data_IF_448238033693
#
_entry.id   IF_448238033693
#
_cell.length_a   1.000
_cell.length_b   1.000
_cell.length_c   1.000
_cell.angle_alpha   90.00
_cell.angle_beta   90.00
_cell.angle_gamma   90.00
#
_symmetry.space_group_name_H-M   'P 1'
#
loop_
_entity.id
_entity.type
_entity.pdbx_description
1 polymer ?
#
# COMPACT_ATOMS: atom_id res chain seq x y z
N UNK A 1 -8.70 -12.81 -1.83
CA UNK A 1 -9.02 -11.30 -1.42
C UNK A 1 -9.29 -11.22 -3.14
N UNK A 2 -8.01 -11.04 -4.21
CA UNK A 2 -8.34 -10.84 -5.98
C UNK A 2 -9.67 -12.11 -6.68
N UNK A 3 -9.35 -13.02 -6.01
CA UNK A 3 -10.66 -14.04 -6.61
C UNK A 3 -11.82 -13.64 -6.42
N UNK A 4 -12.39 -12.88 -5.06
CA UNK A 4 -13.47 -12.41 -4.80
C UNK A 4 -13.29 -10.95 -5.87
N UNK A 5 -12.73 -10.02 -5.92
CA UNK A 5 -12.68 -9.03 -6.99
C UNK A 5 -13.40 -9.44 -8.36
N UNK A 6 -12.58 -10.57 -8.68
CA UNK A 6 -12.92 -11.16 -10.13
C UNK A 6 -14.00 -11.53 -9.85
N UNK A 7 -14.94 -12.18 -8.85
CA UNK A 7 -16.09 -12.94 -8.97
C UNK A 7 -16.89 -11.70 -9.13
N UNK A 8 -16.91 -10.49 -8.63
CA UNK A 8 -18.17 -9.44 -8.61
C UNK A 8 -18.05 -8.52 -9.83
N UNK A 9 -16.51 -8.33 -10.07
CA UNK A 9 -16.21 -6.95 -11.60
C UNK A 9 -17.13 -7.83 -12.39
N UNK A 10 -18.36 -6.73 -12.58
CA UNK A 10 -18.88 -6.89 -14.36
C UNK A 10 -18.05 -6.73 -15.76
N UNK A 11 -18.56 -7.22 -16.32
CA UNK A 11 -18.18 -6.50 -17.81
C UNK A 11 -17.62 -5.26 -18.24
N UNK A 12 -16.77 -5.13 -18.50
CA UNK A 12 -16.40 -3.59 -18.45
C UNK A 12 -15.97 -2.89 -17.31
N UNK A 13 -16.06 -3.62 -16.68
CA UNK A 13 -15.57 -3.21 -15.04
C UNK A 13 -14.30 -2.89 -15.19
N UNK A 14 -13.57 -1.38 -13.99
CA UNK A 14 -12.47 -1.44 -13.64
C UNK A 14 -12.13 -1.73 -11.90
N UNK A 15 -11.13 -2.47 -11.89
CA UNK A 15 -10.27 -2.11 -10.14
C UNK A 15 -9.50 -1.58 -10.06
N UNK A 16 -9.59 -0.54 -9.14
CA UNK A 16 -9.25 0.41 -9.08
C UNK A 16 -8.25 -0.38 -7.63
N UNK A 17 -7.01 -0.44 -7.48
CA UNK A 17 -5.91 -0.70 -6.21
C UNK A 17 -4.80 0.42 -5.96
N UNK A 18 -5.11 0.90 -4.92
CA UNK A 18 -3.98 1.62 -4.16
C UNK A 18 -2.75 0.62 -3.16
N UNK A 19 -1.74 0.46 -3.26
CA UNK A 19 -0.82 -0.04 -2.46
C UNK A 19 0.18 0.93 -2.29
N UNK A 20 0.98 1.29 -1.42
CA UNK A 20 2.31 1.74 -0.92
C UNK A 20 3.46 0.93 -1.97
N UNK A 21 4.44 2.18 -2.49
CA UNK A 21 5.47 1.20 -2.91
C UNK A 21 6.58 0.81 -2.03
N UNK A 22 7.02 -0.23 -1.85
CA UNK A 22 8.36 -0.43 -0.60
C UNK A 22 9.57 0.24 -0.95
N UNK A 23 9.74 0.98 0.11
CA UNK A 23 11.39 1.91 -0.02
C UNK A 23 12.26 1.55 0.44
N UNK A 24 13.35 0.49 0.02
CA UNK A 24 14.13 -0.51 0.65
C UNK A 24 15.23 0.72 1.14
N UNK A 25 15.39 1.72 1.30
CA UNK A 25 16.65 2.59 1.86
C UNK A 25 15.98 2.95 2.91
N UNK A 26 14.62 3.56 3.20
CA UNK A 26 13.74 3.94 4.08
C UNK A 26 13.76 2.20 5.26
N UNK A 27 13.55 1.41 4.10
CA UNK A 27 13.21 -0.25 5.30
C UNK A 27 14.37 0.00 6.04
N UNK A 28 15.78 -0.10 5.26
CA UNK A 28 16.98 -0.41 6.17
C UNK A 28 17.42 0.51 7.13
N UNK A 29 17.28 1.78 6.91
CA UNK A 29 17.66 2.75 7.48
C UNK A 29 16.52 3.04 9.30
N UNK A 30 15.38 2.83 8.94
CA UNK A 30 14.55 2.48 9.82
C UNK A 30 14.20 1.32 10.48
N UNK A 31 15.48 -0.17 10.76
CA UNK A 31 15.24 -1.02 11.03
C UNK A 31 15.86 -0.82 12.36
N UNK A 32 15.42 -1.23 13.77
CA UNK A 32 15.54 -0.76 15.29
C UNK A 32 15.90 0.21 15.70
N UNK A 33 15.38 1.11 14.78
CA UNK A 33 15.46 2.82 15.09
C UNK A 33 13.80 2.90 15.68
N UNK A 34 13.46 3.65 17.19
CA UNK A 34 12.39 4.66 17.36
C UNK A 34 12.60 5.68 16.92
N UNK A 35 11.79 5.79 16.03
CA UNK A 35 11.36 7.15 15.75
C UNK A 35 10.04 7.43 15.98
N UNK A 36 9.89 9.16 16.43
CA UNK A 36 8.16 9.81 16.76
C UNK A 36 7.70 9.97 15.51
N UNK A 37 6.38 9.16 15.50
CA UNK A 37 5.30 9.48 14.18
C UNK A 37 4.53 10.35 14.28
N UNK A 38 3.81 10.33 15.79
CA UNK A 38 2.94 11.56 15.93
C UNK A 38 3.15 11.90 17.46
N UNK A 39 2.52 13.39 17.72
CA UNK A 39 2.74 14.30 18.82
C UNK A 39 1.61 15.33 18.54
N UNK A 40 1.23 14.97 19.90
CA UNK A 40 -0.73 16.13 19.65
C UNK A 40 -0.74 15.95 21.26
N UNK A 41 -2.33 17.02 21.13
CA UNK A 41 -2.57 16.96 22.47
C UNK A 41 -4.03 17.20 22.17
N UNK A 42 -4.84 15.76 23.15
CA UNK A 42 -6.25 15.65 22.59
C UNK A 42 -7.20 16.60 23.10
N UNK A 43 -9.02 16.76 22.36
CA UNK A 43 -9.09 17.69 22.61
C UNK A 43 -9.31 17.69 24.44
N UNK A 44 -9.66 16.68 25.28
CA UNK A 44 -9.32 16.58 26.84
C UNK A 44 -8.30 16.92 27.15
N UNK A 45 -7.27 17.46 26.61
CA UNK A 45 -5.79 17.91 27.49
C UNK A 45 -5.14 16.77 27.64
N UNK A 46 -4.66 15.65 27.18
CA UNK A 46 -4.04 14.50 27.35
C UNK A 46 -2.98 14.84 25.95
N UNK A 47 -1.57 14.83 26.60
CA UNK A 47 -0.92 14.62 25.64
C UNK A 47 -0.54 13.16 25.10
N UNK A 48 -0.16 13.07 23.38
CA UNK A 48 -0.27 12.29 23.62
C UNK A 48 0.83 11.89 22.38
N UNK A 49 1.88 11.23 22.72
CA UNK A 49 3.47 10.66 21.79
C UNK A 49 3.28 9.35 21.27
N UNK A 50 3.37 9.14 20.00
CA UNK A 50 3.83 8.04 19.16
C UNK A 50 4.61 7.72 18.98
N UNK A 51 5.49 6.59 19.31
CA UNK A 51 6.75 6.24 18.84
C UNK A 51 6.89 4.96 18.14
N UNK A 52 7.59 4.42 17.06
CA UNK A 52 7.64 3.84 16.12
C UNK A 52 9.00 3.15 16.06
N UNK A 53 8.83 1.74 15.99
CA UNK A 53 9.78 0.66 15.63
C UNK A 53 9.61 -0.30 14.88
N UNK A 54 10.18 -0.54 13.79
CA UNK A 54 10.26 -1.36 12.87
C UNK A 54 11.19 -2.67 12.72
N UNK A 55 10.91 -3.73 12.03
CA UNK A 55 11.30 -5.09 11.72
C UNK A 55 10.97 -5.49 10.62
N UNK A 56 11.98 -5.67 9.50
CA UNK A 56 11.48 -6.39 8.24
C UNK A 56 11.94 -8.01 8.09
N UNK A 57 11.38 -8.74 7.84
CA UNK A 57 11.31 -10.33 7.28
C UNK A 57 11.43 -10.11 6.30
N UNK A 58 12.54 -10.30 5.49
CA UNK A 58 13.14 -10.75 3.95
C UNK A 58 12.41 -12.23 4.02
N UNK A 59 12.26 -13.00 4.53
CA UNK A 59 11.50 -14.24 4.05
C UNK A 59 10.35 -14.36 3.86
N UNK A 60 9.39 -13.43 4.91
CA UNK A 60 7.91 -13.48 4.54
C UNK A 60 8.09 -12.17 3.97
N UNK A 61 8.22 -11.38 3.67
CA UNK A 61 8.31 -9.85 3.26
C UNK A 61 7.46 -9.33 4.11
N UNK A 62 7.46 -9.56 5.34
CA UNK A 62 6.57 -8.89 5.98
C UNK A 62 7.10 -7.91 6.80
N UNK A 63 6.84 -6.69 7.09
CA UNK A 63 7.47 -5.47 7.86
C UNK A 63 6.93 -5.54 9.77
N UNK A 64 6.85 -6.24 10.21
CA UNK A 64 6.62 -5.99 11.70
C UNK A 64 6.93 -4.69 12.57
N UNK A 65 5.99 -3.83 12.42
CA UNK A 65 5.84 -2.72 12.98
C UNK A 65 4.85 -2.44 14.54
N UNK A 66 5.76 -1.59 15.29
CA UNK A 66 5.18 -1.33 16.62
C UNK A 66 5.10 0.15 16.61
N UNK A 67 3.71 0.61 17.42
CA UNK A 67 3.69 1.85 17.81
C UNK A 67 3.08 1.46 19.32
N UNK A 68 4.59 2.18 20.18
CA UNK A 68 4.72 2.43 21.61
C UNK A 68 3.88 4.05 21.69
N UNK A 69 2.31 3.47 22.62
CA UNK A 69 1.99 4.99 22.80
C UNK A 69 1.94 5.77 24.32
N UNK A 70 2.48 6.98 24.31
CA UNK A 70 2.89 7.83 25.37
C UNK A 70 1.38 8.44 25.81
N UNK A 71 0.99 8.43 26.96
CA UNK A 71 0.41 9.61 27.52
C UNK A 71 0.36 10.41 28.76
N UNK A 72 0.66 11.66 28.32
CA UNK A 72 1.45 12.54 29.64
C UNK A 72 2.59 12.16 29.55
N UNK A 73 3.43 11.60 29.21
CA UNK A 73 5.21 11.29 29.28
C UNK A 73 4.90 9.39 29.54
N UNK A 74 4.19 8.98 30.48
CA UNK A 74 3.97 7.37 30.72
C UNK A 74 3.43 6.55 29.86
N UNK A 75 4.36 5.73 29.49
CA UNK A 75 3.75 4.40 29.38
C UNK A 75 2.59 4.33 28.97
N UNK A 76 1.77 3.87 27.84
CA UNK A 76 0.65 3.31 27.96
C UNK A 76 0.34 2.04 27.19
N UNK A 77 0.35 1.88 26.20
CA UNK A 77 0.31 0.65 25.39
C UNK A 77 1.50 0.26 24.23
N UNK A 78 1.09 -0.63 23.85
CA UNK A 78 1.39 -1.32 22.18
C UNK A 78 0.61 -1.98 21.41
N UNK A 79 0.78 -1.22 20.13
CA UNK A 79 -0.03 -1.92 18.99
C UNK A 79 1.08 -2.28 17.95
N UNK A 80 0.43 -3.44 17.64
CA UNK A 80 1.31 -4.18 16.63
C UNK A 80 0.61 -4.00 15.12
N UNK A 81 1.37 -3.76 14.43
CA UNK A 81 0.58 -3.30 12.77
C UNK A 81 1.75 -4.38 11.81
N UNK A 82 1.30 -5.44 11.41
CA UNK A 82 1.99 -6.12 10.23
C UNK A 82 1.93 -6.10 8.94
N UNK A 83 2.59 -5.23 7.72
CA UNK A 83 2.34 -5.19 6.75
C UNK A 83 3.21 -5.85 5.47
N UNK A 84 2.72 -6.81 4.98
CA UNK A 84 3.27 -7.28 4.08
C UNK A 84 3.73 -6.50 2.93
N UNK A 85 5.05 -6.29 2.59
CA UNK A 85 5.47 -5.54 1.26
C UNK A 85 5.37 -6.03 0.00
N UNK A 86 4.63 -5.64 -0.58
CA UNK A 86 4.60 -6.15 -2.34
C UNK A 86 5.36 -4.81 -3.33
N UNK A 87 6.48 -5.73 -4.27
CA UNK A 87 7.02 -5.14 -4.69
C UNK A 87 6.85 -5.05 -6.29
N UNK A 88 6.84 -3.97 -6.57
CA UNK A 88 5.99 -3.74 -8.45
C UNK A 88 6.00 -4.60 -8.99
N UNK A 89 6.81 -6.04 -9.07
CA UNK A 89 7.20 -6.59 -10.39
C UNK A 89 6.37 -7.84 -9.81
N UNK A 90 6.45 -8.15 -8.41
CA UNK A 90 5.78 -9.25 -7.53
C UNK A 90 4.18 -8.96 -7.56
N UNK A 91 4.21 -7.62 -7.03
CA UNK A 91 2.42 -7.42 -7.28
C UNK A 91 2.16 -7.39 -8.79
N UNK A 92 2.86 -7.09 -10.01
CA UNK A 92 2.16 -6.96 -11.22
C UNK A 92 2.05 -8.44 -11.62
N UNK A 93 2.79 -9.04 -11.40
CA UNK A 93 2.74 -10.55 -11.57
C UNK A 93 1.65 -11.65 -10.91
N UNK A 94 1.46 -10.94 -9.49
CA UNK A 94 0.20 -11.75 -8.70
C UNK A 94 -0.92 -11.07 -9.35
N UNK A 95 -1.61 -9.96 -9.78
CA UNK A 95 -2.12 -9.18 -10.70
C UNK A 95 -2.49 -10.23 -11.87
N UNK A 96 -2.09 -10.26 -12.68
CA UNK A 96 -1.73 -11.16 -14.10
C UNK A 96 -2.14 -11.92 -14.06
N UNK A 97 -1.78 -12.98 -12.72
CA UNK A 97 -2.03 -14.63 -12.71
C UNK A 97 -3.73 -14.26 -11.92
N UNK A 98 -4.01 -13.64 -11.10
CA UNK A 98 -5.02 -13.36 -10.90
C UNK A 98 -6.45 -13.08 -12.01
N UNK A 99 -6.01 -13.34 -13.35
CA UNK A 99 -6.58 -12.60 -14.22
C UNK A 99 -7.13 -11.37 -14.64
N UNK A 100 -6.09 -10.08 -14.36
CA UNK A 100 -6.14 -9.01 -14.43
C UNK A 100 -5.39 -8.65 -15.32
N UNK A 101 -5.85 -7.29 -16.08
CA UNK A 101 -4.75 -6.85 -17.10
C UNK A 101 -4.60 -5.33 -16.54
N UNK A 102 -3.39 -5.09 -16.45
CA UNK A 102 -3.10 -3.63 -16.32
C UNK A 102 -3.19 -2.58 -16.86
N UNK A 103 -4.09 -2.10 -17.12
CA UNK A 103 -4.58 -0.98 -18.18
C UNK A 103 -3.22 0.33 -17.63
N UNK A 104 -3.33 0.77 -16.77
CA UNK A 104 -2.66 2.10 -15.89
C UNK A 104 -1.80 1.78 -14.72
N UNK A 105 -0.54 2.05 -14.74
CA UNK A 105 -0.16 1.59 -13.07
C UNK A 105 0.61 3.57 -12.76
N UNK A 106 0.41 3.97 -11.93
CA UNK A 106 0.83 5.13 -11.68
C UNK A 106 1.63 5.37 -10.61
N UNK A 107 1.69 7.01 -9.63
CA UNK A 107 3.15 7.00 -8.73
C UNK A 107 2.42 7.54 -7.68
N UNK A 108 1.20 7.98 -8.35
CA UNK A 108 0.47 9.54 -7.42
C UNK A 108 -1.13 9.49 -7.57
N UNK A 109 -1.74 10.19 -6.87
CA UNK A 109 -3.26 9.79 -7.39
C UNK A 109 -3.61 10.90 -8.10
N UNK A 110 -2.67 12.35 -8.70
CA UNK A 110 -2.14 12.86 -10.07
C UNK A 110 -2.45 12.48 -11.08
N UNK A 111 -1.94 11.11 -11.42
CA UNK A 111 -1.88 10.26 -12.46
C UNK A 111 0.05 10.62 -13.04
N UNK A 112 0.64 10.50 -12.10
CA UNK A 112 1.71 10.42 -12.42
C UNK A 112 2.24 9.10 -13.16
N UNK A 113 3.34 8.73 -13.98
CA UNK A 113 3.63 7.37 -14.24
C UNK A 113 4.32 7.19 -13.20
N UNK A 114 4.13 5.71 -13.17
CA UNK A 114 5.14 4.68 -12.19
C UNK A 114 6.36 5.29 -12.51
N UNK A 115 7.23 5.37 -11.59
CA UNK A 115 8.52 5.57 -11.66
C UNK A 115 9.80 5.13 -10.26
N UNK A 116 10.75 4.83 -10.36
CA UNK A 116 12.20 4.51 -9.10
C UNK A 116 11.40 5.69 -7.71
N UNK A 117 10.93 6.80 -7.59
CA UNK A 117 10.80 8.04 -7.04
C UNK A 117 9.30 7.25 -6.26
N UNK A 118 8.48 6.77 -7.11
CA UNK A 118 6.93 6.81 -6.69
C UNK A 118 6.77 6.05 -5.09
N UNK A 119 6.17 6.50 -4.71
CA UNK A 119 5.64 6.55 -2.80
C UNK A 119 4.93 5.57 -3.10
N UNK A 120 4.00 5.23 -4.23
CA UNK A 120 2.51 4.62 -4.32
C UNK A 120 2.59 3.69 -6.04
N UNK A 121 1.80 2.81 -5.74
CA UNK A 121 1.74 1.40 -6.30
C UNK A 121 -0.10 2.16 -7.09
N UNK A 122 -0.05 2.34 -8.08
CA UNK A 122 -2.01 2.77 -8.30
C UNK A 122 -2.26 2.11 -9.68
N UNK A 123 -3.31 1.50 -9.43
CA UNK A 123 -3.39 0.14 -10.65
C UNK A 123 -4.79 0.68 -10.88
N UNK A 124 -4.86 0.64 -11.98
CA UNK A 124 -6.56 0.51 -12.97
C UNK A 124 -6.03 -0.79 -13.88
N UNK A 125 -7.60 -1.79 -13.03
CA UNK A 125 -6.73 -3.04 -13.43
C UNK A 125 -8.63 -3.64 -14.29
N UNK A 126 -8.40 -4.36 -15.40
CA UNK A 126 -9.56 -4.55 -15.83
C UNK A 126 -9.53 -6.57 -15.47
N UNK A 127 -10.61 -7.24 -16.28
CA UNK A 127 -10.44 -8.77 -16.48
C UNK A 127 -9.80 -8.86 -17.97
N UNK A 128 -9.17 -9.81 -17.88
CA UNK A 128 -8.50 -10.50 -19.42
C UNK A 128 -9.37 -9.92 -20.26
N UNK A 129 -10.83 -10.60 -20.29
CA UNK A 129 -11.76 -10.76 -21.13
C UNK A 129 -11.85 -9.50 -21.48
N UNK A 130 -11.87 -8.31 -20.95
CA UNK A 130 -12.36 -7.19 -20.90
C UNK A 130 -11.32 -5.98 -21.78
N UNK A 131 -10.09 -6.35 -21.68
CA UNK A 131 -9.16 -5.45 -22.34
C UNK A 131 -9.67 -4.99 -23.46
N UNK A 132 -9.95 -6.07 -24.47
CA UNK A 132 -10.33 -5.59 -25.77
C UNK A 132 -11.49 -4.41 -25.73
N UNK A 133 -12.26 -4.49 -25.36
CA UNK A 133 -13.56 -3.91 -24.67
C UNK A 133 -13.26 -2.33 -24.35
N UNK A 134 -12.34 -2.38 -23.50
CA UNK A 134 -12.01 -1.31 -22.63
C UNK A 134 -11.26 -0.11 -23.66
N UNK A 135 -10.54 -0.95 -24.90
CA UNK A 135 -9.81 -0.51 -25.52
C UNK A 135 -10.08 0.42 -26.77
N UNK A 136 -11.42 -0.04 -27.26
CA UNK A 136 -12.55 0.17 -28.09
C UNK A 136 -13.41 1.52 -27.61
N UNK A 137 -13.84 1.42 -25.92
CA UNK A 137 -14.81 2.27 -25.97
C UNK A 137 -13.45 3.87 -25.67
N UNK A 138 -12.32 3.69 -24.97
CA UNK A 138 -11.10 5.09 -25.04
C UNK A 138 -11.34 5.38 -26.54
N UNK A 139 -11.33 4.28 -27.85
CA UNK A 139 -10.93 4.97 -28.93
C UNK A 139 -12.45 5.38 -29.59
N UNK A 140 -13.18 5.49 -29.16
CA UNK A 140 -14.54 6.14 -29.97
C UNK A 140 -15.00 7.73 -28.49
N UNK A 141 -14.22 7.82 -27.59
CA UNK A 141 -13.90 9.35 -26.88
C UNK A 141 -13.25 10.49 -27.76
#
# INVERSE_FOLDING_TARGET
>A
ALGCVRNHLKVGGLFLLDCFNPNIQYIVESEKVQAVIAEYTTDDGRDVLIKQTMRYESTTQINRIEWHYFINGEFHSIQNLDMRMFFPQELDSYLERAGFDIIHKFGSFEEEAFNDNSEKQIYVLTLNDNKVLYEKIQNQR
#
